data_IF_058109104474
#
_entry.id   IF_058109104474
#
_cell.length_a   1.000
_cell.length_b   1.000
_cell.length_c   1.000
_cell.angle_alpha   90.00
_cell.angle_beta   90.00
_cell.angle_gamma   90.00
#
_symmetry.space_group_name_H-M   'P 1'
#
loop_
_entity.id
_entity.type
_entity.pdbx_description
1 polymer ?
#
# COMPACT_ATOMS: atom_id res chain seq x y z
N UNK A 1 26.83 24.71 -8.91
CA UNK A 1 25.76 23.90 -8.03
C UNK A 1 24.59 24.27 -7.67
N UNK A 2 23.72 23.91 -8.64
CA UNK A 2 22.49 24.47 -8.36
C UNK A 2 21.77 24.20 -7.46
N UNK A 3 20.86 24.63 -6.32
CA UNK A 3 19.88 24.70 -5.36
C UNK A 3 18.67 23.74 -6.28
N UNK A 4 19.05 22.22 -5.81
CA UNK A 4 18.24 20.98 -6.39
C UNK A 4 17.04 21.28 -6.16
N UNK A 5 15.95 21.45 -6.90
CA UNK A 5 14.66 21.68 -6.88
C UNK A 5 13.86 20.84 -6.55
N UNK A 6 13.83 20.56 -5.45
CA UNK A 6 13.45 19.61 -4.11
C UNK A 6 12.32 19.80 -3.62
N UNK A 7 11.29 19.33 -4.06
CA UNK A 7 9.83 19.49 -3.06
C UNK A 7 9.68 18.40 -1.84
N UNK A 8 9.42 18.42 -0.29
CA UNK A 8 8.99 17.89 0.35
C UNK A 8 7.88 17.13 0.01
N UNK A 9 7.94 15.49 0.84
CA UNK A 9 6.98 14.88 0.38
C UNK A 9 6.25 13.75 1.33
N UNK A 10 5.12 13.25 1.58
CA UNK A 10 4.95 12.08 2.65
C UNK A 10 4.62 10.88 1.98
N UNK A 11 4.59 9.80 2.39
CA UNK A 11 3.79 8.73 1.72
C UNK A 11 3.35 8.28 2.99
N UNK A 12 1.99 7.67 2.69
CA UNK A 12 1.56 7.42 3.69
C UNK A 12 1.52 5.74 3.62
N UNK A 13 1.72 5.22 4.32
CA UNK A 13 2.05 3.96 4.74
C UNK A 13 1.57 2.41 5.60
N UNK A 14 1.56 1.14 5.91
CA UNK A 14 0.45 0.83 6.48
C UNK A 14 1.68 0.50 7.97
N UNK A 15 1.13 0.51 9.01
CA UNK A 15 1.96 0.71 9.88
C UNK A 15 2.81 -1.23 9.90
N UNK A 16 3.70 -1.04 10.73
CA UNK A 16 4.62 -1.33 10.61
C UNK A 16 5.68 -1.88 9.74
N UNK A 17 5.40 -0.98 8.23
CA UNK A 17 5.89 -1.03 7.38
C UNK A 17 6.16 0.33 7.10
N UNK A 18 6.66 1.21 7.61
CA UNK A 18 7.36 2.36 7.92
C UNK A 18 8.93 2.69 7.46
N UNK A 19 9.94 1.70 8.57
CA UNK A 19 11.16 1.47 7.74
C UNK A 19 11.10 0.68 6.43
N UNK A 20 10.49 -0.02 6.49
CA UNK A 20 10.59 -1.17 4.55
C UNK A 20 10.29 -0.18 3.67
N UNK A 21 9.30 0.80 4.07
CA UNK A 21 8.49 2.21 3.11
C UNK A 21 9.61 2.93 2.46
N UNK A 22 10.75 3.46 3.99
CA UNK A 22 11.95 3.96 3.64
C UNK A 22 12.85 3.79 3.07
N UNK A 23 12.92 2.55 3.03
CA UNK A 23 13.84 1.89 1.87
C UNK A 23 13.79 1.85 1.22
N UNK A 24 12.03 1.54 0.23
CA UNK A 24 11.49 1.87 -0.85
C UNK A 24 11.67 3.09 -1.79
N UNK A 25 11.43 3.91 -0.99
CA UNK A 25 11.52 4.95 -1.28
C UNK A 25 13.10 5.43 -1.54
N UNK A 26 13.89 5.27 -0.88
CA UNK A 26 15.68 5.33 -1.01
C UNK A 26 15.82 5.24 -1.94
N UNK A 27 15.56 4.12 -2.13
CA UNK A 27 15.51 2.80 -3.57
C UNK A 27 15.37 3.00 -4.87
N UNK A 28 13.86 4.24 -5.12
CA UNK A 28 13.24 4.96 -6.06
C UNK A 28 14.08 6.42 -5.84
N UNK A 29 15.21 6.80 -5.29
CA UNK A 29 15.89 7.86 -5.29
C UNK A 29 14.98 9.01 -4.53
N UNK A 30 14.10 8.90 -3.54
CA UNK A 30 13.82 9.94 -2.45
C UNK A 30 15.24 10.05 -1.74
N UNK A 31 15.18 11.21 -1.06
CA UNK A 31 16.50 11.65 -0.10
C UNK A 31 15.81 12.15 1.16
N UNK A 32 16.60 12.17 2.13
CA UNK A 32 15.93 13.01 4.10
C UNK A 32 15.11 11.95 3.97
N UNK A 33 15.21 10.82 3.92
CA UNK A 33 13.96 10.11 4.31
C UNK A 33 14.37 9.50 5.98
N UNK A 34 12.69 9.53 6.23
CA UNK A 34 12.52 9.84 7.44
C UNK A 34 11.17 8.71 8.13
N UNK A 35 11.44 7.91 8.30
CA UNK A 35 9.99 6.73 8.88
C UNK A 35 9.39 7.36 10.05
N UNK A 36 8.17 7.54 10.08
CA UNK A 36 7.33 8.33 10.56
C UNK A 36 6.28 7.71 11.79
N UNK A 37 4.87 7.67 11.73
CA UNK A 37 3.96 6.91 12.73
C UNK A 37 3.04 6.58 11.23
N UNK A 38 2.92 5.71 10.77
CA UNK A 38 2.01 5.07 9.43
C UNK A 38 2.28 6.06 8.52
N UNK A 39 3.56 7.01 7.77
CA UNK A 39 3.86 7.72 7.20
C UNK A 39 5.37 7.83 7.05
N UNK A 40 5.62 8.33 5.67
CA UNK A 40 7.56 8.55 5.75
C UNK A 40 7.69 10.15 4.71
N UNK A 41 8.09 10.45 5.72
CA UNK A 41 8.38 11.76 5.30
C UNK A 41 9.72 11.87 4.33
N UNK A 42 9.93 12.65 3.02
CA UNK A 42 11.09 12.83 2.46
C UNK A 42 10.89 13.97 1.32
N UNK A 43 12.72 14.42 0.87
CA UNK A 43 12.16 14.94 -0.16
C UNK A 43 12.85 14.24 -1.50
N UNK A 44 12.04 14.97 -2.93
CA UNK A 44 12.45 14.56 -3.95
C UNK A 44 12.34 15.41 -5.50
N UNK A 45 12.71 15.16 -6.40
CA UNK A 45 12.53 15.93 -7.01
C UNK A 45 11.15 15.94 -8.45
N UNK A 46 10.60 16.35 -9.25
CA UNK A 46 9.73 15.84 -9.80
C UNK A 46 9.46 14.07 -10.57
N UNK A 47 10.80 13.94 -11.23
CA UNK A 47 11.79 13.09 -11.77
C UNK A 47 11.01 11.57 -11.10
N UNK A 48 11.55 12.21 -9.53
CA UNK A 48 11.37 10.78 -8.54
C UNK A 48 10.27 11.09 -8.32
N UNK A 49 9.34 11.86 -7.73
CA UNK A 49 7.96 11.86 -7.04
C UNK A 49 7.17 11.09 -8.66
N UNK A 50 7.33 11.03 -10.12
CA UNK A 50 6.70 10.00 -10.79
C UNK A 50 6.98 8.90 -10.73
N UNK A 51 8.47 8.50 -10.57
CA UNK A 51 8.76 7.27 -10.67
C UNK A 51 7.79 6.69 -9.03
N UNK A 52 8.03 7.12 -8.00
CA UNK A 52 7.70 6.59 -6.90
C UNK A 52 5.94 6.32 -7.29
N UNK A 53 5.10 7.40 -8.07
CA UNK A 53 3.87 6.61 -8.50
C UNK A 53 3.85 5.44 -9.29
N UNK A 54 4.35 5.27 -10.66
CA UNK A 54 4.72 4.10 -10.95
C UNK A 54 5.23 2.88 -10.24
N UNK A 55 6.43 3.00 -9.36
CA UNK A 55 7.14 1.85 -8.84
C UNK A 55 6.82 1.15 -7.24
N UNK A 56 6.59 2.52 -6.63
CA UNK A 56 6.38 2.09 -4.87
C UNK A 56 4.77 1.08 -4.82
N UNK A 57 5.64 -0.21 -3.71
CA UNK A 57 4.44 -0.87 -3.72
C UNK A 57 4.24 -0.86 -2.09
N UNK A 58 4.75 -0.17 -0.92
CA UNK A 58 4.12 -0.15 0.26
C UNK A 58 3.44 1.20 0.33
N UNK A 59 3.36 2.49 -0.39
CA UNK A 59 2.50 3.34 0.16
C UNK A 59 1.20 3.13 -0.40
N UNK A 60 0.55 3.49 0.15
CA UNK A 60 -1.66 4.08 0.05
C UNK A 60 -0.98 4.81 -0.52
N UNK A 61 -0.58 6.25 -0.27
CA UNK A 61 -0.59 7.49 -0.99
C UNK A 61 0.63 8.32 -0.90
N UNK A 62 0.90 9.08 -2.21
CA UNK A 62 1.86 10.24 -2.15
C UNK A 62 1.42 11.75 -1.82
N UNK A 63 1.94 12.16 -0.78
CA UNK A 63 1.08 13.79 -0.32
C UNK A 63 2.45 14.09 -1.32
N UNK A 64 2.29 15.20 -2.20
CA UNK A 64 3.57 16.81 -2.38
C UNK A 64 2.98 17.85 -1.83
N UNK A 65 4.02 17.95 -0.36
CA UNK A 65 3.65 19.18 0.09
C UNK A 65 3.50 20.63 -0.05
N UNK A 66 2.72 21.66 -0.46
CA UNK A 66 2.47 22.43 -0.87
C UNK A 66 2.76 23.67 -0.17
N UNK A 67 1.95 23.62 1.03
CA UNK A 67 2.40 24.67 1.95
C UNK A 67 2.27 24.45 3.39
N UNK A 68 3.21 24.83 4.47
CA UNK A 68 3.26 24.85 5.86
C UNK A 68 3.33 26.19 6.39
N UNK A 69 2.45 26.20 7.13
CA UNK A 69 2.40 27.28 8.26
C UNK A 69 1.42 27.13 9.79
N UNK A 70 1.79 27.90 10.27
CA UNK A 70 1.17 28.23 12.07
C UNK A 70 -0.50 27.85 11.45
N UNK A 71 -1.02 27.03 12.59
CA UNK A 71 -2.37 26.78 12.71
C UNK A 71 -2.78 26.80 14.07
N UNK A 72 -2.91 27.88 15.17
CA UNK A 72 -3.59 28.02 16.21
C UNK A 72 -5.24 28.22 16.11
N UNK A 73 -5.85 27.99 15.34
CA UNK A 73 -7.39 27.66 15.56
C UNK A 73 -7.92 28.38 13.93
N UNK A 74 -9.36 28.65 13.44
CA UNK A 74 -9.98 28.69 12.06
C UNK A 74 -9.69 29.56 11.52
N UNK A 75 -9.17 30.90 11.85
CA UNK A 75 -8.95 32.04 11.43
C UNK A 75 -7.31 31.74 10.36
N UNK A 76 -6.65 31.10 11.23
CA UNK A 76 -5.57 31.16 10.47
C UNK A 76 -5.38 29.94 9.43
N UNK A 77 -5.84 29.26 10.07
CA UNK A 77 -6.51 27.91 8.75
C UNK A 77 -6.87 28.85 8.00
N UNK A 78 -7.93 29.58 7.56
CA UNK A 78 -8.69 30.29 6.60
C UNK A 78 -7.49 31.12 5.96
N UNK A 79 -7.01 31.75 6.51
CA UNK A 79 -5.87 32.87 5.46
C UNK A 79 -4.69 31.96 5.72
N UNK A 80 -4.07 30.95 5.91
CA UNK A 80 -3.18 30.07 5.09
C UNK A 80 -3.59 29.37 4.00
N UNK A 81 -4.77 29.08 4.06
CA UNK A 81 -5.31 27.70 2.82
C UNK A 81 -5.23 29.16 1.78
N UNK A 82 -5.99 30.10 1.78
CA UNK A 82 -6.23 31.22 0.34
C UNK A 82 -4.40 31.48 -0.01
N UNK A 83 -3.69 31.38 0.81
CA UNK A 83 -2.33 31.84 0.56
C UNK A 83 -1.04 31.05 0.44
N UNK A 84 -1.74 29.29 0.54
CA UNK A 84 -0.73 28.26 0.52
C UNK A 84 -0.42 28.29 -1.33
N UNK A 85 -1.16 28.39 -1.94
CA UNK A 85 -0.96 27.94 -3.22
C UNK A 85 -1.33 29.39 -4.21
N UNK A 86 -0.51 29.00 -5.80
CA UNK A 86 -1.34 30.52 -6.30
C UNK A 86 -2.22 29.64 -7.17
N UNK A 87 -3.73 29.69 -6.64
CA UNK A 87 -5.37 29.15 -6.81
C UNK A 87 -5.85 29.38 -8.20
N UNK A 88 -5.47 30.41 -8.90
CA UNK A 88 -5.82 31.08 -10.21
C UNK A 88 -5.26 29.93 -11.02
N UNK A 89 -3.96 29.48 -10.54
CA UNK A 89 -3.19 28.30 -11.85
C UNK A 89 -3.95 27.00 -11.38
N UNK A 90 -3.68 26.52 -9.85
CA UNK A 90 -4.10 25.36 -9.26
C UNK A 90 -5.64 24.80 -9.56
N UNK A 91 -6.61 25.80 -8.93
CA UNK A 91 -8.17 25.24 -8.76
C UNK A 91 -8.90 26.32 -9.43
N UNK A 92 -9.32 26.25 -10.72
CA UNK A 92 -10.00 27.22 -11.48
C UNK A 92 -11.47 26.53 -11.60
N UNK A 93 -12.47 27.81 -11.44
CA UNK A 93 -13.76 27.74 -11.21
C UNK A 93 -14.24 25.85 -11.72
N UNK A 94 -13.75 25.48 -13.18
CA UNK A 94 -14.85 24.45 -13.63
C UNK A 94 -13.96 23.06 -13.65
N UNK A 95 -12.96 23.03 -12.62
CA UNK A 95 -12.94 21.97 -11.94
C UNK A 95 -12.95 21.56 -10.58
N UNK A 96 -13.30 20.31 -10.33
CA UNK A 96 -13.90 19.37 -9.10
C UNK A 96 -12.72 19.61 -7.84
N UNK A 97 -13.11 19.60 -6.81
CA UNK A 97 -12.28 19.42 -5.65
C UNK A 97 -12.75 18.29 -4.75
N UNK A 98 -11.60 17.97 -3.76
CA UNK A 98 -11.92 17.52 -2.56
C UNK A 98 -10.94 17.36 -1.30
N UNK A 99 -11.44 17.17 0.04
CA UNK A 99 -10.26 17.96 1.02
C UNK A 99 -10.36 16.65 1.71
N UNK A 100 -8.98 15.79 2.41
CA UNK A 100 -9.26 14.89 3.08
C UNK A 100 -8.18 16.01 4.37
N UNK A 101 -8.72 15.59 5.67
CA UNK A 101 -8.25 15.51 7.05
C UNK A 101 -7.73 15.06 7.78
N UNK A 102 -6.36 15.32 8.17
CA UNK A 102 -6.04 14.59 9.55
C UNK A 102 -5.49 14.90 10.18
N UNK A 103 -5.21 14.73 11.76
CA UNK A 103 -4.88 15.26 12.95
C UNK A 103 -6.10 16.41 13.55
N UNK A 104 -5.54 17.11 14.22
CA UNK A 104 -6.37 18.27 15.15
C UNK A 104 -5.79 19.68 15.40
N UNK A 105 -6.53 20.44 15.60
CA UNK A 105 -5.66 21.64 16.09
C UNK A 105 -6.99 22.78 17.01
N UNK A 106 -6.90 22.98 17.90
CA UNK A 106 -7.87 23.68 18.69
C UNK A 106 -9.04 24.80 17.92
N UNK A 107 -10.32 24.35 17.89
CA UNK A 107 -11.40 24.64 17.59
C UNK A 107 -11.55 23.93 15.93
N UNK A 108 -10.45 22.87 15.86
CA UNK A 108 -10.53 22.27 14.74
C UNK A 108 -10.05 20.76 14.75
N UNK A 109 -11.56 19.92 15.89
CA UNK A 109 -11.30 19.03 16.69
C UNK A 109 -12.08 17.45 15.13
N UNK A 110 -12.64 17.60 14.04
CA UNK A 110 -13.12 17.06 13.47
C UNK A 110 -13.10 17.04 12.34
N UNK A 111 -12.21 16.17 11.72
CA UNK A 111 -12.02 16.34 10.50
C UNK A 111 -13.05 16.41 9.04
N UNK A 112 -14.40 16.22 9.44
CA UNK A 112 -15.03 16.70 8.41
C UNK A 112 -15.31 17.95 8.55
N UNK A 113 -15.81 18.88 9.88
CA UNK A 113 -15.24 20.07 9.91
C UNK A 113 -14.76 20.76 9.18
N UNK A 114 -13.58 20.24 9.56
CA UNK A 114 -12.02 21.26 9.39
C UNK A 114 -11.46 21.11 7.57
N UNK A 115 -12.19 19.46 7.33
CA UNK A 115 -12.40 20.02 5.78
C UNK A 115 -13.26 20.89 4.98
N UNK A 116 -14.44 21.47 5.54
CA UNK A 116 -15.29 22.27 5.41
C UNK A 116 -14.81 23.71 5.70
N UNK A 117 -13.71 24.21 6.50
CA UNK A 117 -13.28 25.15 6.35
C UNK A 117 -11.92 25.29 5.42
N UNK A 118 -11.45 24.05 5.11
CA UNK A 118 -10.93 24.44 3.94
C UNK A 118 -11.70 24.60 2.45
N UNK A 119 -12.62 23.84 2.39
CA UNK A 119 -13.70 24.22 1.26
C UNK A 119 -14.03 25.74 1.15
N UNK A 120 -14.23 26.26 2.48
CA UNK A 120 -15.22 27.62 2.36
C UNK A 120 -13.83 28.72 2.21
N UNK A 121 -12.84 28.27 2.33
CA UNK A 121 -11.65 29.46 2.18
C UNK A 121 -11.02 29.19 0.75
N UNK A 122 -11.02 27.89 0.20
CA UNK A 122 -10.95 27.96 -1.65
C UNK A 122 -11.97 28.83 -1.99
N UNK A 123 -13.73 28.71 -1.78
CA UNK A 123 -14.29 28.49 -2.52
C UNK A 123 -14.52 30.28 -2.41
N UNK A 124 -14.42 30.77 -1.00
CA UNK A 124 -14.62 32.18 -1.26
C UNK A 124 -13.44 33.15 -2.22
N UNK A 125 -12.18 32.42 -2.41
CA UNK A 125 -11.05 32.90 -2.95
C UNK A 125 -11.43 33.29 -4.63
N UNK A 126 -12.25 31.40 -5.39
CA UNK A 126 -12.82 31.52 -6.39
C UNK A 126 -13.42 32.53 -6.47
N UNK A 127 -14.66 32.94 -5.77
CA UNK A 127 -15.36 34.15 -5.65
C UNK A 127 -14.95 35.45 -6.02
N UNK A 128 -14.18 35.88 -5.04
CA UNK A 128 -13.35 36.77 -5.43
C UNK A 128 -12.63 36.96 -6.51
N UNK A 129 -11.91 36.17 -7.07
CA UNK A 129 -11.18 36.31 -8.42
C UNK A 129 -12.03 36.01 -9.73
N UNK A 130 -13.29 34.98 -9.64
CA UNK A 130 -14.11 34.88 -10.98
C UNK A 130 -15.26 35.01 -10.65
N UNK A 131 -15.98 35.31 -9.56
CA UNK A 131 -17.50 35.39 -9.33
C UNK A 131 -18.05 34.03 -9.11
N UNK A 132 -17.35 32.72 -9.75
CA UNK A 132 -17.70 31.76 -9.69
C UNK A 132 -16.97 30.80 -8.58
N UNK A 133 -17.30 29.50 -8.48
CA UNK A 133 -16.92 28.26 -7.54
C UNK A 133 -17.09 26.68 -8.43
N UNK A 134 -15.78 26.52 -7.73
CA UNK A 134 -15.90 24.61 -7.93
C UNK A 134 -17.13 23.71 -7.48
N UNK A 135 -17.07 22.94 -8.04
CA UNK A 135 -17.79 21.27 -7.19
C UNK A 135 -17.32 20.90 -6.24
N UNK A 136 -17.80 19.86 -5.96
CA UNK A 136 -17.48 19.20 -4.74
C UNK A 136 -17.60 17.98 -5.47
N UNK A 137 -16.46 16.61 -5.69
CA UNK A 137 -16.14 15.49 -6.40
C UNK A 137 -15.52 14.95 -5.31
N UNK A 138 -16.28 13.65 -4.65
CA UNK A 138 -15.56 12.98 -3.59
C UNK A 138 -14.76 11.62 -4.24
N UNK A 139 -15.20 10.87 -5.17
CA UNK A 139 -14.69 9.88 -5.83
C UNK A 139 -13.50 10.19 -7.09
N UNK A 140 -14.29 10.97 -8.16
CA UNK A 140 -12.95 11.25 -9.31
C UNK A 140 -13.48 13.13 -9.16
N UNK A 141 -12.26 13.72 -8.05
CA UNK A 141 -11.68 15.06 -8.38
C UNK A 141 -10.83 15.61 -9.08
N UNK A 142 -11.12 16.63 -10.05
CA UNK A 142 -9.54 16.75 -10.82
C UNK A 142 -8.66 17.58 -10.13
N UNK A 143 -8.48 17.80 -8.47
CA UNK A 143 -7.85 18.62 -7.75
C UNK A 143 -8.15 17.46 -6.21
N UNK A 144 -7.31 16.69 -5.70
CA UNK A 144 -7.41 16.07 -4.57
C UNK A 144 -6.25 16.76 -3.54
N UNK A 145 -6.88 17.57 -2.24
CA UNK A 145 -6.22 17.90 -1.33
C UNK A 145 -6.18 17.45 -0.03
N UNK A 146 -4.49 16.94 0.65
CA UNK A 146 -5.01 16.58 1.79
C UNK A 146 -4.03 17.61 3.05
N UNK A 147 -4.91 17.98 4.37
CA UNK A 147 -4.50 19.04 5.14
C UNK A 147 -4.18 18.05 6.30
N UNK A 148 -3.04 17.59 7.16
CA UNK A 148 -2.53 17.62 8.31
C UNK A 148 -1.98 18.90 9.51
N UNK A 149 -3.13 18.84 10.36
CA UNK A 149 -2.80 19.40 11.31
C UNK A 149 -2.32 18.63 12.57
N UNK A 150 -1.07 19.54 13.09
CA UNK A 150 -0.49 19.00 14.53
C UNK A 150 0.31 19.51 14.97
N UNK A 151 0.92 19.68 15.94
CA UNK A 151 2.04 20.71 16.53
C UNK A 151 2.06 21.64 16.25
N UNK A 152 0.77 22.52 16.63
CA UNK A 152 0.46 24.03 16.11
C UNK A 152 0.44 24.25 14.94
N UNK A 153 1.00 23.58 13.75
CA UNK A 153 0.63 23.86 12.45
C UNK A 153 0.12 22.92 11.36
N UNK A 154 -0.07 23.83 10.21
CA UNK A 154 -0.78 23.24 9.30
C UNK A 154 0.19 22.79 7.59
N UNK A 155 -0.52 21.25 7.37
CA UNK A 155 0.24 21.06 6.02
C UNK A 155 -0.60 20.88 5.04
N UNK A 156 -1.05 21.37 4.42
CA UNK A 156 -1.10 21.20 2.82
C UNK A 156 -0.57 20.86 2.05
N UNK A 157 -1.05 19.25 1.33
CA UNK A 157 -0.39 18.61 0.38
C UNK A 157 -1.66 18.43 -0.85
N UNK A 158 -0.66 17.94 -2.12
CA UNK A 158 -1.45 17.53 -3.56
C UNK A 158 -1.41 15.99 -3.30
N UNK A 159 -2.27 15.25 -3.35
CA UNK A 159 -2.81 13.43 -3.78
C UNK A 159 -2.52 13.43 -4.93
N UNK A 160 -1.40 13.26 -5.46
CA UNK A 160 -1.14 12.41 -7.03
C UNK A 160 -1.76 11.52 -7.25
N UNK A 161 -1.94 11.23 -6.02
CA UNK A 161 -2.38 9.22 -6.10
C UNK A 161 -3.60 8.75 -7.28
N UNK A 162 -4.56 9.78 -7.53
CA UNK A 162 -6.09 9.69 -7.76
C UNK A 162 -7.16 8.51 -7.03
N UNK A 163 -6.47 7.99 -5.72
CA UNK A 163 -7.10 6.99 -5.67
C UNK A 163 -5.85 6.26 -4.27
N UNK A 164 -6.60 5.49 -3.34
CA UNK A 164 -5.43 4.58 -2.74
C UNK A 164 -4.58 3.29 -3.62
N UNK A 165 -2.99 3.53 -3.64
CA UNK A 165 -2.26 2.93 -4.27
C UNK A 165 -2.57 1.77 -4.45
N UNK A 166 -2.67 1.22 -3.14
CA UNK A 166 -2.98 -0.54 -3.08
C UNK A 166 -3.64 -1.03 -4.47
N UNK A 167 -5.09 -0.72 -4.61
CA UNK A 167 -5.65 -0.75 -5.46
C UNK A 167 -4.87 -0.94 -7.01
N UNK A 168 -4.24 -2.45 -7.50
CA UNK A 168 -3.25 -2.56 -8.40
C UNK A 168 -4.23 -2.77 -9.28
N UNK A 169 -5.78 -2.97 -9.38
CA UNK A 169 -6.62 -3.46 -10.95
C UNK A 169 -6.85 -4.51 -11.11
N UNK A 170 -5.27 -5.96 -10.76
CA UNK A 170 -5.97 -7.04 -10.95
C UNK A 170 -7.04 -7.64 -10.02
N UNK A 171 -7.75 -7.32 -9.16
CA UNK A 171 -8.63 -7.66 -8.28
C UNK A 171 -10.12 -6.92 -7.98
N UNK A 172 -11.35 -7.32 -8.37
CA UNK A 172 -12.32 -6.64 -8.20
C UNK A 172 -12.25 -6.42 -6.96
N UNK A 173 -12.96 -5.07 -6.26
CA UNK A 173 -13.54 -4.59 -5.18
C UNK A 173 -14.28 -6.03 -4.15
N UNK A 174 -14.13 -6.84 -3.38
CA UNK A 174 -15.04 -8.00 -3.11
C UNK A 174 -14.48 -8.06 -1.85
N UNK A 175 -15.95 -7.95 -0.99
CA UNK A 175 -15.85 -8.73 0.25
C UNK A 175 -15.27 -8.46 1.70
N UNK A 176 -15.87 -9.12 2.58
CA UNK A 176 -14.78 -8.69 3.89
C UNK A 176 -13.43 -8.94 4.65
N UNK A 177 -12.80 -7.21 4.30
CA UNK A 177 -11.64 -7.55 4.61
C UNK A 177 -10.56 -8.33 4.16
N UNK A 178 -10.52 -8.27 2.88
CA UNK A 178 -9.13 -9.46 2.47
C UNK A 178 -7.56 -8.36 2.76
N UNK A 179 -6.65 -9.00 2.84
CA UNK A 179 -5.29 -8.41 3.12
C UNK A 179 -4.86 -7.42 1.61
N UNK A 180 -4.74 -6.09 1.86
CA UNK A 180 -4.58 -5.42 0.70
C UNK A 180 -2.72 -5.48 0.30
N UNK A 181 -2.69 -5.22 -1.03
CA UNK A 181 -1.61 -5.70 -1.71
C UNK A 181 -0.34 -4.88 -1.07
N UNK A 182 -0.72 -4.03 -0.78
CA UNK A 182 0.88 -2.95 -0.30
C UNK A 182 1.19 -3.54 0.80
N UNK A 183 0.12 -3.98 1.84
CA UNK A 183 0.28 -4.96 2.69
C UNK A 183 1.17 -6.07 2.57
N UNK A 184 0.51 -6.90 1.69
CA UNK A 184 1.19 -7.96 1.28
C UNK A 184 2.61 -7.95 0.46
N UNK A 185 3.01 -7.00 -0.11
CA UNK A 185 3.97 -6.38 -1.06
C UNK A 185 5.31 -6.34 0.61
N UNK A 186 4.78 -5.34 1.14
CA UNK A 186 5.41 -4.99 2.39
C UNK A 186 6.04 -6.91 3.48
N UNK A 187 4.83 -7.18 3.34
CA UNK A 187 5.01 -8.72 4.28
C UNK A 187 6.28 -9.60 3.48
N UNK A 188 6.00 -9.78 2.08
CA UNK A 188 6.78 -10.44 1.48
C UNK A 188 8.41 -9.98 1.93
N UNK A 189 8.37 -8.18 1.27
CA UNK A 189 9.64 -7.75 1.27
C UNK A 189 10.07 -8.17 2.55
N UNK A 190 9.69 -8.24 3.91
CA UNK A 190 9.99 -8.54 5.33
C UNK A 190 10.41 -10.00 5.11
N UNK A 191 10.83 -11.31 4.46
CA UNK A 191 10.71 -11.76 4.30
C UNK A 191 12.13 -12.17 3.85
N UNK A 192 13.05 -11.10 2.68
CA UNK A 192 13.79 -11.44 2.26
C UNK A 192 13.83 -11.91 1.13
N UNK A 193 12.19 -12.23 0.23
CA UNK A 193 12.50 -13.92 -1.02
C UNK A 193 12.75 -12.60 -1.88
N UNK A 194 13.50 -13.03 -2.82
CA UNK A 194 13.81 -12.31 -3.94
C UNK A 194 13.94 -12.88 -5.49
N UNK A 195 13.07 -14.18 -4.97
CA UNK A 195 12.88 -15.32 -6.55
C UNK A 195 13.74 -16.06 -6.92
N UNK A 196 14.67 -16.32 -5.77
CA UNK A 196 15.86 -17.26 -5.80
C UNK A 196 15.24 -18.69 -5.56
N UNK A 197 14.64 -18.77 -4.97
CA UNK A 197 13.69 -20.28 -3.88
C UNK A 197 12.00 -20.78 -4.24
N UNK A 198 11.31 -21.47 -4.13
CA UNK A 198 10.33 -21.61 -4.26
C UNK A 198 9.58 -20.79 -3.08
N UNK A 199 8.35 -20.50 -3.43
CA UNK A 199 7.63 -20.10 -2.32
C UNK A 199 5.87 -20.13 -2.86
N UNK A 200 5.81 -20.47 -1.54
CA UNK A 200 3.97 -21.49 -1.26
C UNK A 200 3.27 -21.28 0.07
N UNK A 201 2.28 -20.85 -0.72
CA UNK A 201 0.86 -20.07 0.35
C UNK A 201 -0.27 -21.49 0.41
N UNK A 202 0.22 -22.24 1.65
CA UNK A 202 -0.83 -23.30 1.98
C UNK A 202 -2.58 -23.04 1.87
N UNK A 203 -2.84 -21.44 2.71
CA UNK A 203 -4.26 -20.61 1.90
C UNK A 203 -4.25 -19.81 1.78
N UNK A 204 -3.88 -19.84 0.38
CA UNK A 204 -3.86 -18.39 -0.18
C UNK A 204 -4.86 -17.63 -0.69
N UNK A 205 -6.30 -17.89 -0.24
CA UNK A 205 -7.15 -17.34 -0.42
C UNK A 205 -7.55 -16.75 -1.77
N UNK A 206 -7.18 -15.05 -2.18
CA UNK A 206 -7.22 -14.73 -3.36
C UNK A 206 -6.27 -14.47 -3.82
N UNK A 207 -4.58 -15.52 -3.19
CA UNK A 207 -3.57 -15.51 -4.18
C UNK A 207 -2.76 -13.87 -3.82
N UNK A 208 -3.04 -13.12 -3.88
CA UNK A 208 -2.54 -11.52 -2.85
C UNK A 208 -1.55 -11.94 -2.76
N UNK A 209 -0.59 -12.46 -1.74
CA UNK A 209 0.62 -12.40 -1.63
C UNK A 209 1.55 -13.06 -2.40
N UNK A 210 1.44 -14.44 -3.20
CA UNK A 210 2.21 -14.86 -4.29
C UNK A 210 2.16 -13.98 -5.58
N UNK A 211 1.04 -13.00 -5.97
CA UNK A 211 0.89 -12.22 -6.94
C UNK A 211 2.04 -10.96 -6.83
N UNK A 212 2.11 -10.25 -5.42
CA UNK A 212 2.68 -9.38 -4.65
C UNK A 212 4.39 -10.04 -4.80
N UNK A 213 4.79 -11.10 -4.44
CA UNK A 213 5.84 -11.85 -4.41
C UNK A 213 6.26 -11.72 -6.10
N UNK A 214 5.56 -12.23 -6.77
CA UNK A 214 5.91 -12.50 -8.25
C UNK A 214 6.05 -10.65 -9.05
N UNK A 215 5.34 -10.24 -9.05
CA UNK A 215 5.56 -8.84 -9.15
C UNK A 215 6.61 -8.02 -8.88
N UNK A 216 6.81 -8.21 -7.49
CA UNK A 216 8.01 -8.03 -7.32
C UNK A 216 9.47 -8.45 -7.32
N UNK A 217 9.54 -9.41 -7.35
CA UNK A 217 10.48 -10.28 -8.19
C UNK A 217 11.13 -10.03 -10.18
N UNK A 218 10.14 -9.83 -10.42
CA UNK A 218 9.53 -9.17 -12.03
C UNK A 218 9.67 -7.85 -12.25
N UNK A 219 10.19 -7.70 -10.89
CA UNK A 219 10.00 -5.87 -11.29
C UNK A 219 9.30 -5.29 -11.99
N UNK A 220 8.02 -6.01 -11.75
CA UNK A 220 6.91 -5.14 -12.65
C UNK A 220 6.11 -3.97 -12.04
N UNK A 221 6.51 -2.82 -12.26
CA UNK A 221 5.55 -1.55 -11.69
C UNK A 221 4.40 -1.93 -11.67
N UNK A 222 3.62 -1.66 -10.44
CA UNK A 222 2.17 -1.47 -9.79
C UNK A 222 1.38 -0.39 -10.37
N UNK A 223 2.09 0.73 -10.97
CA UNK A 223 1.46 1.98 -11.62
C UNK A 223 1.25 1.83 -12.84
N UNK A 224 1.90 1.14 -14.04
CA UNK A 224 1.82 1.54 -15.25
C UNK A 224 0.61 1.49 -16.06
N UNK A 225 -0.28 0.87 -15.62
CA UNK A 225 -1.62 0.36 -16.09
C UNK A 225 -2.93 1.16 -15.02
N UNK A 226 -2.51 2.50 -15.12
CA UNK A 226 -3.55 3.17 -14.20
C UNK A 226 -2.95 4.55 -14.16
N UNK A 227 -4.38 5.75 -14.17
CA UNK A 227 -3.80 6.51 -14.06
C UNK A 227 -4.13 7.43 -12.47
N UNK A 228 -3.13 8.23 -12.92
CA UNK A 228 -2.72 9.43 -11.52
C UNK A 228 -3.58 10.71 -11.30
N UNK A 229 -4.12 11.35 -10.04
CA UNK A 229 -4.43 12.63 -10.45
C UNK A 229 -3.28 13.77 -10.60
N UNK A 230 -1.96 13.45 -10.52
CA UNK A 230 -0.64 13.84 -10.76
C UNK A 230 -0.81 14.66 -12.07
N UNK A 231 -1.44 13.94 -13.36
CA UNK A 231 -1.30 13.90 -14.70
C UNK A 231 -2.45 15.24 -14.91
N UNK A 232 -3.43 15.00 -14.05
CA UNK A 232 -3.87 16.92 -14.25
C UNK A 232 -3.34 18.39 -13.22
N UNK A 233 -1.96 17.91 -12.73
CA UNK A 233 -1.47 19.39 -11.86
C UNK A 233 -0.86 20.14 -12.99
N UNK A 234 -1.11 21.47 -12.65
CA UNK A 234 -0.60 22.71 -13.33
C UNK A 234 0.58 23.04 -13.90
N UNK A 235 1.43 21.71 -13.30
CA UNK A 235 3.56 21.71 -13.33
C UNK A 235 3.44 20.11 -13.75
N UNK A 236 2.48 19.74 -14.26
CA UNK A 236 2.77 18.16 -14.64
C UNK A 236 3.24 18.68 -15.68
N UNK A 237 4.64 17.23 -16.48
CA UNK A 237 5.32 17.28 -17.06
C UNK A 237 5.50 16.65 -17.87
N UNK A 238 4.63 16.26 -18.76
CA UNK A 238 4.55 15.19 -19.64
C UNK A 238 5.90 14.01 -20.35
N UNK A 239 7.04 14.82 -20.91
CA UNK A 239 8.31 14.53 -21.39
C UNK A 239 8.83 13.51 -20.55
N UNK A 240 8.60 14.34 -19.04
CA UNK A 240 9.29 13.41 -17.50
C UNK A 240 8.73 12.81 -17.29
N UNK A 241 7.36 12.84 -17.01
CA UNK A 241 6.46 11.44 -17.13
C UNK A 241 6.91 10.14 -17.91
N UNK A 242 6.67 10.28 -19.22
CA UNK A 242 6.87 9.39 -20.28
C UNK A 242 8.46 8.70 -20.33
N UNK A 243 9.62 9.78 -19.76
CA UNK A 243 10.85 9.08 -19.37
C UNK A 243 10.63 7.96 -18.46
N UNK A 244 10.02 8.10 -17.02
CA UNK A 244 9.50 7.77 -15.67
C UNK A 244 8.86 5.79 -16.25
N UNK A 245 7.92 6.49 -17.23
CA UNK A 245 7.21 5.25 -17.85
C UNK A 245 8.14 4.71 -18.09
N UNK A 246 9.01 4.87 -19.24
CA UNK A 246 9.77 3.97 -20.20
C UNK A 246 10.77 3.29 -19.35
N UNK A 247 11.24 3.80 -18.22
CA UNK A 247 12.42 3.19 -17.42
C UNK A 247 11.80 2.18 -16.49
N UNK A 248 10.34 2.76 -15.58
CA UNK A 248 10.24 1.64 -15.33
C UNK A 248 9.96 0.32 -16.30
N UNK A 249 9.28 0.36 -17.62
CA UNK A 249 8.91 -0.50 -18.39
C UNK A 249 10.12 -1.45 -18.68
N UNK A 250 11.41 -0.45 -18.67
CA UNK A 250 12.54 -1.41 -18.76
C UNK A 250 12.83 -1.60 -17.93
N UNK A 251 12.72 -1.69 -16.72
CA UNK A 251 12.96 -2.70 -15.18
C UNK A 251 12.57 -3.95 -15.09
N UNK A 252 11.49 -4.05 -15.98
CA UNK A 252 10.88 -5.74 -16.11
C UNK A 252 11.51 -6.42 -16.38
N UNK A 253 11.75 -7.61 -15.50
CA UNK A 253 13.03 -8.50 -15.56
C UNK A 253 12.04 -10.02 -16.45
N UNK A 254 11.66 -9.77 -17.66
CA UNK A 254 10.59 -10.61 -18.20
C UNK A 254 11.43 -12.29 -18.86
N UNK A 255 12.67 -12.07 -18.74
CA UNK A 255 13.63 -12.87 -18.96
C UNK A 255 13.92 -13.63 -17.35
N UNK A 256 13.65 -13.59 -16.70
CA UNK A 256 13.62 -14.02 -14.68
C UNK A 256 12.84 -15.16 -15.41
N UNK A 257 13.19 -16.62 -15.02
CA UNK A 257 12.46 -17.26 -14.68
C UNK A 257 12.53 -17.65 -13.02
N UNK A 258 11.27 -18.22 -12.81
CA UNK A 258 10.62 -17.78 -10.87
C UNK A 258 11.10 -19.53 -10.99
N UNK A 259 11.46 -19.59 -10.13
CA UNK A 259 10.80 -21.05 -9.07
C UNK A 259 9.59 -21.47 -8.82
N UNK A 260 9.32 -22.45 -8.73
CA UNK A 260 7.98 -22.52 -8.30
C UNK A 260 7.42 -21.53 -7.38
N UNK A 261 6.32 -20.98 -7.87
CA UNK A 261 5.38 -20.53 -6.69
C UNK A 261 4.19 -21.23 -6.77
N UNK A 262 3.00 -21.68 -6.02
CA UNK A 262 2.46 -22.43 -5.83
C UNK A 262 1.38 -21.92 -4.56
N UNK A 263 -0.10 -21.74 -4.42
CA UNK A 263 -1.17 -21.15 -4.06
C UNK A 263 -1.80 -22.47 -3.86
N UNK A 264 -2.44 -23.05 -2.11
CA UNK A 264 -3.36 -23.98 -1.92
C UNK A 264 -4.56 -22.71 -1.80
N UNK A 265 -5.74 -24.02 -2.18
CA UNK A 265 -6.92 -23.08 -1.70
C UNK A 265 -8.19 -24.14 -1.52
N UNK A 266 -8.43 -24.74 0.01
CA UNK A 266 -9.79 -25.54 0.07
C UNK A 266 -10.56 -25.31 -0.81
N UNK A 267 -11.00 -23.91 -0.47
CA UNK A 267 -12.80 -23.71 -1.01
C UNK A 267 -12.11 -23.32 -2.40
N UNK A 268 -12.93 -24.22 -3.77
CA UNK A 268 -13.45 -23.69 -5.14
C UNK A 268 -13.48 -22.97 -5.59
N UNK A 269 -14.21 -21.84 -4.62
CA UNK A 269 -15.10 -21.18 -5.66
C UNK A 269 -13.38 -19.78 -5.22
N UNK A 270 -13.12 -19.71 -3.63
CA UNK A 270 -12.05 -18.87 -3.88
C UNK A 270 -10.77 -19.28 -4.72
N UNK A 271 -10.66 -20.94 -4.83
CA UNK A 271 -9.11 -21.23 -6.05
C UNK A 271 -9.98 -20.36 -7.17
N UNK A 272 -10.68 -20.21 -7.61
CA UNK A 272 -10.78 -19.93 -9.28
C UNK A 272 -11.14 -18.67 -8.56
N UNK A 273 -11.74 -17.49 -7.70
CA UNK A 273 -11.22 -16.55 -7.84
C UNK A 273 -9.51 -15.90 -7.78
N UNK A 274 -8.51 -16.74 -6.97
CA UNK A 274 -7.48 -16.70 -6.97
C UNK A 274 -6.59 -16.80 -8.58
N UNK A 275 -6.88 -17.81 -9.25
CA UNK A 275 -6.69 -18.23 -10.59
C UNK A 275 -6.98 -16.60 -11.69
N UNK A 276 -8.22 -16.55 -11.39
CA UNK A 276 -8.86 -14.88 -12.05
C UNK A 276 -7.67 -13.61 -12.06
N UNK A 277 -7.54 -13.39 -10.27
CA UNK A 277 -6.72 -12.62 -10.08
C UNK A 277 -4.93 -13.37 -10.84
N UNK A 278 -4.81 -14.22 -10.88
CA UNK A 278 -3.03 -14.34 -11.51
C UNK A 278 -3.06 -14.36 -12.56
N UNK A 279 -4.29 -14.51 -13.46
CA UNK A 279 -4.66 -14.33 -14.84
C UNK A 279 -4.45 -12.58 -14.91
N UNK A 280 -5.11 -11.85 -14.32
CA UNK A 280 -5.21 -10.79 -14.64
C UNK A 280 -4.41 -9.68 -14.32
N UNK A 281 -3.64 -10.36 -13.25
CA UNK A 281 -1.99 -9.99 -12.89
C UNK A 281 -1.25 -10.34 -14.45
N UNK A 282 -1.15 -10.79 -14.83
CA UNK A 282 -0.61 -11.49 -16.29
C UNK A 282 0.30 -13.03 -15.69
N UNK A 283 0.24 -13.54 -14.47
CA UNK A 283 1.24 -14.34 -13.57
C UNK A 283 0.29 -15.68 -14.13
N UNK A 284 -0.49 -16.60 -14.64
CA UNK A 284 -0.84 -17.43 -15.21
C UNK A 284 0.49 -18.58 -15.49
N UNK A 285 1.68 -17.99 -16.34
CA UNK A 285 2.30 -18.97 -16.53
C UNK A 285 3.81 -19.17 -15.07
N UNK A 286 3.20 -18.25 -14.15
CA UNK A 286 4.10 -18.37 -13.14
C UNK A 286 3.75 -18.76 -11.75
N UNK A 287 2.35 -18.43 -11.50
CA UNK A 287 1.76 -18.99 -10.20
C UNK A 287 0.79 -20.19 -10.47
N UNK A 288 1.35 -21.32 -9.68
CA UNK A 288 0.24 -22.37 -9.89
C UNK A 288 -0.56 -22.06 -8.79
N UNK A 289 -1.80 -22.44 -8.88
CA UNK A 289 -3.50 -22.42 -7.73
C UNK A 289 -3.92 -23.69 -8.05
N UNK A 290 -3.43 -24.95 -6.59
CA UNK A 290 -4.63 -26.09 -6.59
C UNK A 290 -5.79 -25.62 -5.73
N UNK A 291 -6.36 -26.52 -5.96
CA UNK A 291 -7.86 -26.29 -5.11
C UNK A 291 -7.93 -27.53 -4.50
N UNK A 292 -7.90 -27.80 -3.00
CA UNK A 292 -7.74 -28.60 -2.35
C UNK A 292 -7.49 -28.67 -0.76
N UNK A 293 -6.69 -29.32 0.32
CA UNK A 293 -6.05 -29.37 1.18
C UNK A 293 -4.80 -29.51 0.85
N UNK A 294 -4.02 -28.77 1.80
CA UNK A 294 -2.57 -28.54 1.89
C UNK A 294 -1.86 -29.82 2.38
N UNK A 295 -2.66 -30.30 3.44
CA UNK A 295 -1.78 -31.51 3.49
C UNK A 295 -1.85 -32.61 2.56
N UNK A 296 -2.13 -32.49 1.62
CA UNK A 296 -2.54 -33.70 0.73
C UNK A 296 -1.31 -33.08 -0.36
N UNK A 297 -0.41 -31.96 -0.28
CA UNK A 297 0.47 -31.67 -1.47
C UNK A 297 1.94 -31.62 -0.89
N UNK A 298 2.70 -31.83 -1.69
CA UNK A 298 4.11 -32.36 -1.18
C UNK A 298 4.77 -30.59 -1.90
N UNK A 299 5.62 -30.32 -0.90
CA UNK A 299 6.89 -29.32 -1.16
C UNK A 299 7.84 -29.93 -1.58
N UNK A 300 8.62 -28.68 -2.82
CA UNK A 300 9.74 -29.10 -3.54
C UNK A 300 11.10 -29.43 -2.67
N UNK A 301 11.83 -30.23 -3.25
CA UNK A 301 12.62 -30.55 -2.31
C UNK A 301 13.71 -29.36 -2.18
N UNK A 302 14.93 -29.00 -1.19
CA UNK A 302 14.99 -28.49 -0.98
C UNK A 302 14.80 -27.17 -0.21
N UNK A 303 15.81 -25.79 -0.10
CA UNK A 303 14.91 -24.58 0.69
C UNK A 303 13.84 -24.31 -0.20
N UNK A 304 13.12 -23.62 0.78
CA UNK A 304 11.62 -22.75 0.06
C UNK A 304 11.13 -21.96 1.55
N UNK A 305 10.07 -20.89 0.83
CA UNK A 305 9.47 -20.15 1.69
C UNK A 305 7.62 -20.69 1.91
N UNK A 306 7.61 -20.73 2.99
CA UNK A 306 6.11 -20.65 3.00
C UNK A 306 5.89 -19.48 3.69
N UNK A 307 4.39 -19.05 2.67
CA UNK A 307 3.58 -17.40 3.44
C UNK A 307 2.44 -18.04 3.73
N UNK A 308 1.80 -17.30 4.99
CA UNK A 308 0.38 -17.76 5.04
C UNK A 308 -0.37 -16.42 5.66
N UNK A 309 -1.68 -16.30 5.46
CA UNK A 309 -2.46 -15.33 6.38
C UNK A 309 -3.72 -15.97 6.09
N UNK A 310 -3.64 -16.75 7.40
CA UNK A 310 -4.97 -17.60 7.33
C UNK A 310 -5.90 -16.98 8.61
N UNK A 311 -7.12 -17.36 8.68
CA UNK A 311 -8.42 -16.93 9.02
C UNK A 311 -8.04 -16.35 10.45
N UNK A 312 -8.41 -15.50 11.71
CA UNK A 312 -8.39 -14.78 12.65
C UNK A 312 -9.53 -14.96 13.58
N UNK A 313 -10.62 -15.63 13.10
CA UNK A 313 -11.23 -15.84 14.28
C UNK A 313 -12.75 -14.84 14.20
N UNK A 314 -13.26 -14.04 13.93
CA UNK A 314 -13.65 -13.02 13.61
C UNK A 314 -15.27 -12.99 14.13
N UNK A 315 -15.64 -14.45 13.36
CA UNK A 315 -16.69 -14.70 13.75
C UNK A 315 -17.10 -15.82 14.94
N UNK A 316 -18.25 -15.31 15.88
CA UNK A 316 -18.59 -16.46 17.23
C UNK A 316 -18.95 -18.10 16.56
N UNK A 317 -18.08 -18.62 16.66
CA UNK A 317 -18.59 -20.08 16.24
C UNK A 317 -17.22 -20.99 15.63
N UNK A 318 -16.17 -20.20 14.79
CA UNK A 318 -15.55 -20.44 14.17
C UNK A 318 -13.78 -21.39 15.46
N UNK A 319 -14.30 -20.62 16.48
CA UNK A 319 -12.84 -21.00 17.13
C UNK A 319 -12.19 -23.13 17.01
N UNK A 320 -13.11 -24.16 16.82
CA UNK A 320 -12.50 -25.50 16.84
C UNK A 320 -12.02 -25.94 15.91
N UNK A 321 -12.63 -25.61 14.43
CA UNK A 321 -12.69 -25.26 13.06
C UNK A 321 -11.32 -24.87 13.06
N UNK A 322 -10.62 -23.09 13.62
CA UNK A 322 -9.73 -22.81 13.34
C UNK A 322 -8.57 -23.60 14.17
N UNK A 323 -8.61 -23.69 15.61
CA UNK A 323 -7.75 -24.74 15.99
C UNK A 323 -6.89 -25.72 15.26
N UNK A 324 -8.28 -26.62 14.80
CA UNK A 324 -7.76 -27.64 14.02
C UNK A 324 -7.19 -27.52 12.96
N UNK A 325 -7.34 -26.22 11.84
CA UNK A 325 -6.89 -25.70 11.01
C UNK A 325 -5.57 -25.01 11.46
N UNK A 326 -4.86 -24.90 12.22
CA UNK A 326 -3.57 -24.47 12.60
C UNK A 326 -2.96 -25.23 13.31
N UNK A 327 -3.39 -26.26 13.67
CA UNK A 327 -3.01 -27.81 14.31
C UNK A 327 -2.23 -28.55 13.00
N UNK A 328 -3.32 -28.66 11.88
CA UNK A 328 -3.04 -29.29 11.03
C UNK A 328 -2.05 -28.34 9.85
N UNK A 329 -1.87 -26.97 9.77
CA UNK A 329 -0.75 -26.17 9.44
C UNK A 329 0.76 -27.02 9.71
N UNK A 330 0.17 -26.58 11.66
CA UNK A 330 1.72 -26.91 12.08
C UNK A 330 2.43 -28.54 11.95
N UNK A 331 1.28 -29.51 11.60
CA UNK A 331 2.14 -30.49 11.31
C UNK A 331 2.46 -30.51 9.88
N UNK A 332 1.59 -30.29 8.90
CA UNK A 332 1.92 -30.42 7.70
C UNK A 332 3.78 -29.46 7.43
N UNK A 333 3.74 -28.49 7.55
CA UNK A 333 4.89 -27.85 7.92
C UNK A 333 6.38 -28.45 8.48
N UNK A 334 5.72 -29.18 9.81
CA UNK A 334 6.91 -30.77 10.37
C UNK A 334 7.34 -31.10 9.08
N UNK A 335 6.04 -32.01 8.60
CA UNK A 335 6.48 -33.46 7.75
C UNK A 335 7.41 -32.49 6.61
N UNK A 336 6.39 -31.52 6.23
CA UNK A 336 6.71 -31.38 4.37
C UNK A 336 7.92 -30.18 3.80
N UNK A 337 8.43 -29.16 5.36
CA UNK A 337 8.46 -28.12 5.27
C UNK A 337 10.07 -28.53 6.25
N UNK A 338 11.42 -29.45 6.03
CA UNK A 338 12.50 -29.61 6.80
C UNK A 338 13.21 -28.59 6.27
N UNK A 339 14.09 -27.44 6.60
CA UNK A 339 14.72 -26.47 5.75
C UNK A 339 14.58 -25.22 5.12
N UNK A 340 13.18 -25.34 5.13
CA UNK A 340 12.37 -24.07 4.86
C UNK A 340 12.12 -22.89 5.88
N UNK A 341 11.74 -21.95 5.67
CA UNK A 341 10.78 -21.08 6.39
C UNK A 341 9.52 -20.56 6.26
N UNK A 342 8.76 -20.27 7.48
CA UNK A 342 7.27 -20.22 7.57
C UNK A 342 7.28 -18.38 7.81
N UNK A 343 6.47 -18.01 7.17
CA UNK A 343 6.10 -16.44 7.22
C UNK A 343 4.58 -16.37 7.55
N UNK A 344 4.29 -16.66 8.37
CA UNK A 344 2.45 -16.41 9.22
C UNK A 344 2.06 -15.17 9.45
N UNK A 345 0.71 -14.43 9.30
CA UNK A 345 0.33 -13.34 9.28
C UNK A 345 -0.55 -13.98 10.66
N UNK A 346 -0.91 -13.29 11.96
CA UNK A 346 -1.54 -13.56 13.02
C UNK A 346 -1.99 -12.72 13.46
N UNK A 347 -3.49 -12.23 13.62
CA UNK A 347 -3.85 -11.16 14.71
C UNK A 347 -4.68 -12.18 15.86
N UNK A 348 -4.49 -13.65 16.12
CA UNK A 348 -5.06 -13.70 17.24
C UNK A 348 -3.89 -15.20 17.55
N UNK A 349 -3.36 -14.56 19.13
CA UNK A 349 -1.97 -15.48 19.41
C UNK A 349 -2.37 -16.77 20.21
N UNK A 350 -3.33 -17.08 20.12
CA UNK A 350 -4.03 -18.08 21.25
C UNK A 350 -4.22 -19.38 19.79
N UNK A 351 -4.53 -19.16 18.56
CA UNK A 351 -4.71 -19.74 17.26
C UNK A 351 -2.95 -20.08 16.82
N UNK A 352 -2.30 -19.03 17.15
CA UNK A 352 -0.65 -19.43 16.82
C UNK A 352 -0.02 -20.62 17.70
N UNK A 353 -0.47 -20.89 18.87
CA UNK A 353 -0.12 -22.05 19.61
C UNK A 353 -0.68 -22.88 19.42
N UNK A 354 -1.68 -23.29 18.04
CA UNK A 354 -1.78 -24.54 17.83
C UNK A 354 -0.89 -25.16 16.62
N UNK A 355 0.23 -24.19 16.52
CA UNK A 355 1.03 -24.59 15.53
C UNK A 355 2.04 -25.68 15.96
N UNK A 356 2.17 -24.85 17.47
CA UNK A 356 3.28 -26.36 18.26
C UNK A 356 4.74 -25.66 17.73
N UNK A 357 4.74 -24.19 16.92
CA UNK A 357 6.37 -24.25 16.47
C UNK A 357 6.89 -22.69 17.53
N UNK A 358 8.02 -22.53 17.36
CA UNK A 358 8.74 -21.45 18.28
C UNK A 358 9.02 -20.65 17.47
N UNK A 359 8.41 -19.40 16.79
CA UNK A 359 8.88 -18.24 15.89
C UNK A 359 9.66 -18.06 16.66
N UNK A 360 11.04 -17.69 15.95
CA UNK A 360 12.39 -17.00 15.83
C UNK A 360 12.48 -15.02 15.83
N UNK A 361 11.16 -14.73 15.23
CA UNK A 361 10.93 -12.94 14.98
C UNK A 361 9.72 -12.92 14.78
N UNK A 362 9.12 -11.61 15.78
CA UNK A 362 7.77 -11.47 15.63
C UNK A 362 7.59 -9.52 15.22
N UNK A 363 7.05 -9.64 14.33
CA UNK A 363 7.02 -8.06 13.34
C UNK A 363 5.27 -7.79 13.81
N UNK A 364 5.52 -6.34 14.49
CA UNK A 364 4.19 -5.68 14.87
C UNK A 364 3.66 -5.34 13.34
N UNK A 365 2.51 -5.51 12.48
CA UNK A 365 1.46 -5.24 11.60
C UNK A 365 0.39 -4.61 11.87
N UNK A 366 -0.35 -4.18 11.09
CA UNK A 366 -1.97 -3.92 11.03
C UNK A 366 -2.46 -4.35 9.77
N UNK A 367 -3.38 -5.25 9.62
CA UNK A 367 -4.14 -5.40 8.67
C UNK A 367 -5.06 -5.43 8.88
N UNK A 368 -6.11 -4.06 8.74
CA UNK A 368 -7.10 -3.69 8.56
C UNK A 368 -7.48 -3.32 9.73
N UNK A 369 -6.90 -2.87 10.63
CA UNK A 369 -7.04 -2.10 12.31
C UNK A 369 -6.55 -2.81 12.72
N UNK A 370 -6.70 -4.35 12.54
CA UNK A 370 -6.23 -5.49 13.27
C UNK A 370 -5.00 -5.28 13.58
N UNK A 371 -4.93 -5.83 15.29
CA UNK A 371 -3.28 -5.63 15.70
C UNK A 371 -2.94 -7.11 15.37
N UNK A 372 -1.69 -7.35 14.16
CA UNK A 372 -1.24 -8.58 13.55
C UNK A 372 0.16 -8.37 14.09
N UNK A 373 0.91 -9.74 14.23
CA UNK A 373 1.95 -10.11 13.87
C UNK A 373 2.40 -10.87 12.89
N UNK A 374 3.61 -10.50 12.51
CA UNK A 374 4.11 -11.25 10.83
C UNK A 374 5.11 -12.12 11.44
N UNK A 375 5.13 -13.72 11.78
CA UNK A 375 5.69 -14.26 12.11
C UNK A 375 6.30 -15.21 11.47
N UNK A 376 8.01 -14.97 12.03
CA UNK A 376 9.00 -16.11 11.32
C UNK A 376 8.98 -17.43 12.11
N UNK A 377 9.13 -18.34 11.39
CA UNK A 377 9.73 -20.15 12.11
C UNK A 377 10.70 -20.83 11.25
N UNK A 378 11.71 -20.88 11.73
CA UNK A 378 12.71 -21.69 10.84
C UNK A 378 12.70 -22.98 11.17
N UNK A 379 11.93 -23.95 10.13
CA UNK A 379 11.59 -25.34 10.25
C UNK A 379 12.48 -26.59 10.09
N UNK A 380 13.18 -26.99 10.96
CA UNK A 380 14.23 -28.09 11.53
C UNK A 380 13.69 -29.49 10.88
#
# INVERSE_FOLDING_TARGET
MGRTNRLSAVAVVPQGLEAAGGEELSGLGAHDVKPGRRAVSFEADMACLYRLHLQARLPFRLLRQVARFPCQGRDDLYDGIRQALDWERWLHPSMTFRVDVTGTAPGLNHSHFTALQVKNALVDAQRDLWGERSSIDLDDPDLSLHLHLGRGEAQLSLDGSGGSLHRRGYRAAMGAAPLKENLAAGLIRLTGWDGSQPLVDPCCGSGVLLIEAALAALQQAPGLERRFALEGWADFQPDLWDKEVDRARQRRRGDLSLPLLLGIEADPSIADQARANVEAAGLSGVIRICTGSFEAEALPEGPGVLVCNPPYGQRIGDEQELDALYSALGQFVRQEASGWQLWLLSGNPKLTGALRLKASRRIPVSNGGIDCRWLQYEIR
#
